data_IF_842475174851
#
_entry.id   IF_842475174851
#
_cell.length_a   1.000
_cell.length_b   1.000
_cell.length_c   1.000
_cell.angle_alpha   90.00
_cell.angle_beta   90.00
_cell.angle_gamma   90.00
#
_symmetry.space_group_name_H-M   'P 1'
#
loop_
_entity.id
_entity.type
_entity.pdbx_description
1 polymer ?
#
# COMPACT_ATOMS: atom_id res chain seq x y z
N UNK A 1 -0.46 -3.13 23.65
CA UNK A 1 0.08 -4.28 22.86
C UNK A 1 0.36 -2.78 21.51
N UNK A 2 0.64 -2.70 21.15
CA UNK A 2 0.54 -2.03 19.88
C UNK A 2 -0.12 -2.62 18.31
N UNK A 3 -1.49 -2.31 17.88
CA UNK A 3 -1.58 -3.01 16.57
C UNK A 3 -1.11 -2.37 15.61
N UNK A 4 -0.36 -2.95 14.78
CA UNK A 4 -0.37 -2.19 13.19
C UNK A 4 -0.72 -2.18 12.31
N UNK A 5 -1.26 -1.15 11.87
CA UNK A 5 -2.46 -1.17 10.74
C UNK A 5 -1.41 -1.00 9.23
N UNK A 6 -2.11 -1.51 8.28
CA UNK A 6 -1.52 -1.95 7.20
C UNK A 6 -2.26 -1.26 6.24
N UNK A 7 -1.93 -0.99 5.27
CA UNK A 7 -2.01 0.12 4.19
C UNK A 7 -1.67 -0.61 2.85
N UNK A 8 -3.00 -0.43 1.91
CA UNK A 8 -2.84 -0.45 0.34
C UNK A 8 -2.66 0.75 -0.50
N UNK A 9 -1.29 0.96 -0.48
CA UNK A 9 -1.15 1.93 -1.18
C UNK A 9 -0.33 1.98 -2.71
N UNK A 10 -0.57 3.10 -3.59
CA UNK A 10 -0.34 3.17 -5.19
C UNK A 10 0.88 4.07 -5.16
N UNK A 11 1.94 3.93 -5.40
CA UNK A 11 3.15 4.76 -6.22
C UNK A 11 2.46 5.38 -7.14
N UNK A 12 2.98 6.96 -7.78
CA UNK A 12 2.73 7.38 -8.43
C UNK A 12 4.07 8.40 -8.64
N UNK A 13 4.53 8.40 -10.00
CA UNK A 13 5.57 9.24 -10.27
C UNK A 13 6.47 8.30 -10.99
N UNK A 14 7.82 8.94 -11.52
CA UNK A 14 8.75 7.72 -12.55
C UNK A 14 10.43 8.11 -11.39
N UNK A 15 10.41 6.87 -11.58
CA UNK A 15 11.75 6.61 -10.48
C UNK A 15 12.91 7.57 -11.10
N UNK A 16 13.08 8.05 -12.65
CA UNK A 16 13.61 8.95 -13.50
C UNK A 16 13.82 10.49 -12.26
N UNK A 17 13.02 10.89 -12.46
CA UNK A 17 12.56 12.02 -11.50
C UNK A 17 12.81 12.11 -10.16
N UNK A 18 13.11 10.67 -9.62
CA UNK A 18 13.31 10.93 -7.90
C UNK A 18 12.44 11.33 -6.86
N UNK A 19 11.12 11.22 -8.19
CA UNK A 19 10.00 11.56 -6.91
C UNK A 19 8.59 10.40 -7.17
N UNK A 20 8.97 9.44 -6.58
CA UNK A 20 7.99 8.29 -6.08
C UNK A 20 7.28 8.52 -5.09
N UNK A 21 6.00 8.99 -5.51
CA UNK A 21 5.00 8.99 -4.35
C UNK A 21 3.85 8.45 -4.01
N UNK A 22 3.49 8.15 -3.01
CA UNK A 22 2.31 6.62 -2.38
C UNK A 22 1.13 7.78 -1.98
N UNK A 23 0.15 7.07 -2.61
CA UNK A 23 -1.09 7.53 -2.14
C UNK A 23 -1.91 6.34 -1.69
N UNK A 24 -2.37 6.43 -0.18
CA UNK A 24 -2.88 5.61 -0.07
C UNK A 24 -4.58 4.98 -0.42
N UNK A 25 -4.53 3.95 -0.45
CA UNK A 25 -5.52 3.49 -1.27
C UNK A 25 -7.10 3.33 -0.14
N UNK A 26 -6.40 2.01 0.94
CA UNK A 26 -7.24 1.57 1.81
C UNK A 26 -6.10 1.57 3.23
N UNK A 27 -6.52 1.15 4.10
CA UNK A 27 -6.03 0.70 5.35
C UNK A 27 -7.19 -0.64 6.27
N UNK A 28 -6.18 -1.51 6.70
CA UNK A 28 -6.76 -2.38 7.26
C UNK A 28 -6.02 -3.41 8.51
N UNK A 29 -6.74 -3.88 9.39
CA UNK A 29 -5.94 -3.88 10.93
C UNK A 29 -4.84 -5.15 10.69
N UNK A 30 -5.09 -5.54 9.38
CA UNK A 30 -4.37 -7.00 9.29
C UNK A 30 -3.61 -6.90 8.05
N UNK A 31 -2.09 -7.47 8.03
CA UNK A 31 -1.50 -8.05 6.42
C UNK A 31 -2.22 -8.50 5.62
N UNK A 32 -3.21 -10.09 5.98
CA UNK A 32 -3.81 -10.69 5.82
C UNK A 32 -5.36 -9.87 4.65
N UNK A 33 -5.43 -8.78 5.11
CA UNK A 33 -6.77 -8.40 5.03
C UNK A 33 -6.62 -7.39 3.81
N UNK A 34 -5.24 -6.82 4.31
CA UNK A 34 -4.42 -5.55 3.30
C UNK A 34 -4.34 -6.12 1.99
N UNK A 35 -3.81 -7.98 1.83
CA UNK A 35 -3.09 -8.87 1.04
C UNK A 35 -4.81 -9.06 -0.02
N UNK A 36 -5.66 -9.81 0.57
CA UNK A 36 -6.82 -10.11 -0.06
C UNK A 36 -7.61 -9.02 -0.49
N UNK A 37 -7.22 -7.43 -0.36
CA UNK A 37 -8.13 -6.43 -1.18
C UNK A 37 -7.02 -6.45 -1.85
N UNK A 38 -6.08 -5.85 -2.14
CA UNK A 38 -5.05 -5.70 -3.31
C UNK A 38 -4.96 -7.38 -4.32
N UNK A 39 -5.59 -8.16 -3.97
CA UNK A 39 -5.88 -8.96 -4.77
C UNK A 39 -7.00 -9.07 -5.49
N UNK A 40 -7.63 -9.23 -4.73
CA UNK A 40 -9.48 -8.51 -5.54
C UNK A 40 -9.74 -6.95 -5.94
N UNK A 41 -8.71 -6.49 -6.40
CA UNK A 41 -8.98 -5.34 -6.85
C UNK A 41 -8.34 -5.22 -7.47
N UNK A 42 -6.85 -5.21 -7.63
CA UNK A 42 -5.78 -5.26 -8.35
C UNK A 42 -4.88 -6.09 -7.85
N UNK A 43 -5.32 -7.12 -8.46
CA UNK A 43 -4.29 -8.36 -9.02
C UNK A 43 -2.67 -8.77 -9.80
N UNK A 44 -2.82 -7.54 -10.83
CA UNK A 44 -2.04 -7.07 -11.92
C UNK A 44 -1.45 -6.19 -11.84
N UNK A 45 -1.48 -4.80 -10.97
CA UNK A 45 -1.11 -3.85 -10.54
C UNK A 45 0.34 -3.90 -10.24
N UNK A 46 1.31 -3.80 -10.76
CA UNK A 46 2.90 -3.67 -10.07
C UNK A 46 2.82 -2.41 -9.25
N UNK A 47 1.88 -1.32 -9.49
CA UNK A 47 2.25 0.17 -8.82
C UNK A 47 1.85 0.03 -6.93
N UNK A 48 0.67 -1.55 -7.08
CA UNK A 48 0.38 -1.30 -6.04
C UNK A 48 0.85 -2.13 -4.60
N UNK A 49 0.82 -2.10 -3.48
CA UNK A 49 1.94 -2.52 -2.37
C UNK A 49 0.80 -2.65 -1.25
N UNK A 50 1.56 -3.65 -0.47
CA UNK A 50 0.95 -3.74 1.02
C UNK A 50 1.81 -2.97 1.99
N UNK A 51 1.87 -2.72 2.71
CA UNK A 51 2.79 -1.80 3.50
C UNK A 51 2.41 -1.43 4.86
N UNK A 52 3.33 -1.47 6.43
CA UNK A 52 2.72 -1.12 7.27
C UNK A 52 2.32 0.58 6.70
N UNK A 53 1.10 1.02 7.56
CA UNK A 53 0.86 2.24 7.70
C UNK A 53 2.24 3.28 8.15
N UNK A 54 2.91 2.38 8.81
CA UNK A 54 4.13 3.83 9.39
C UNK A 54 4.85 4.40 8.23
N UNK A 55 5.07 3.41 7.15
CA UNK A 55 6.22 3.56 6.30
C UNK A 55 5.39 4.83 5.54
N UNK A 56 4.20 5.30 5.56
CA UNK A 56 3.35 6.26 4.44
C UNK A 56 3.95 7.61 5.42
N UNK A 57 3.62 7.47 6.63
CA UNK A 57 3.76 8.47 7.42
C UNK A 57 5.28 9.78 8.17
#
# INVERSE_FOLDING_TARGET
MVQQTWAVAQSSGTACEGSLQWHLIASFPSQAEAEAYRDAFCPDDPAIEVMPLDLLS
#
